data_IF_927286188126
#
_entry.id   IF_927286188126
#
_cell.length_a   1.000
_cell.length_b   1.000
_cell.length_c   1.000
_cell.angle_alpha   90.00
_cell.angle_beta   90.00
_cell.angle_gamma   90.00
#
_symmetry.space_group_name_H-M   'P 1'
#
loop_
_entity.id
_entity.type
_entity.pdbx_description
1 polymer ?
#
# COMPACT_ATOMS: atom_id res chain seq x y z
N UNK A 1 -16.52 18.33 1.38
CA UNK A 1 -16.12 16.87 0.71
C UNK A 1 -16.92 17.05 -0.71
N UNK A 2 -16.36 17.08 -1.48
CA UNK A 2 -17.33 17.06 -2.68
C UNK A 2 -17.50 15.69 -2.66
N UNK A 3 -19.21 15.18 -2.75
CA UNK A 3 -20.08 13.85 -2.89
C UNK A 3 -19.30 13.11 -4.10
N UNK A 4 -18.20 12.28 -4.26
CA UNK A 4 -18.12 11.54 -5.26
C UNK A 4 -19.44 10.79 -5.52
N UNK A 5 -20.10 10.72 -6.62
CA UNK A 5 -20.98 9.54 -7.38
C UNK A 5 -20.00 7.81 -7.23
N UNK A 6 -21.02 7.17 -6.45
CA UNK A 6 -20.73 6.18 -6.20
C UNK A 6 -20.16 5.19 -7.03
N UNK A 7 -20.25 5.39 -8.80
CA UNK A 7 -19.12 4.91 -9.25
C UNK A 7 -17.91 4.92 -9.38
N UNK A 8 -17.90 6.29 -8.99
CA UNK A 8 -16.29 6.88 -8.78
C UNK A 8 -15.24 6.54 -7.73
N UNK A 9 -16.20 6.42 -6.88
CA UNK A 9 -15.44 5.60 -4.93
C UNK A 9 -15.40 4.31 -5.77
N UNK A 10 -15.96 2.97 -6.19
CA UNK A 10 -15.60 1.95 -6.88
C UNK A 10 -14.64 1.88 -7.95
N UNK A 11 -14.37 3.20 -8.68
CA UNK A 11 -13.65 2.93 -9.73
C UNK A 11 -12.22 3.21 -9.47
N UNK A 12 -12.21 4.50 -8.35
CA UNK A 12 -10.82 4.82 -7.85
C UNK A 12 -10.58 3.56 -6.50
N UNK A 13 -11.32 2.83 -6.02
CA UNK A 13 -10.71 2.09 -4.90
C UNK A 13 -10.44 0.98 -5.72
N UNK A 14 -10.93 0.45 -6.51
CA UNK A 14 -11.18 -0.71 -8.00
C UNK A 14 -9.16 -0.18 -8.46
N UNK A 15 -9.03 0.56 -8.63
CA UNK A 15 -8.02 1.19 -9.19
C UNK A 15 -6.39 1.14 -8.45
N UNK A 16 -6.83 1.68 -7.29
CA UNK A 16 -5.92 1.49 -5.90
C UNK A 16 -5.39 0.23 -5.13
N UNK A 17 -6.66 -0.85 -5.49
CA UNK A 17 -6.16 -2.23 -5.60
C UNK A 17 -5.29 -2.96 -6.72
N UNK A 18 -5.89 -2.42 -7.51
CA UNK A 18 -4.80 -2.50 -8.88
C UNK A 18 -3.51 -2.59 -8.81
N UNK A 19 -3.16 -1.68 -8.28
CA UNK A 19 -2.12 -0.23 -8.05
C UNK A 19 -1.37 -1.50 -7.06
N UNK A 20 -1.83 -1.99 -6.43
CA UNK A 20 -1.05 -3.13 -5.01
C UNK A 20 -0.87 -3.71 -5.76
N UNK A 21 -1.89 -4.82 -6.39
CA UNK A 21 -1.16 -6.20 -6.64
C UNK A 21 -0.28 -6.32 -7.88
N UNK A 22 -0.24 -4.92 -8.76
CA UNK A 22 0.62 -4.62 -9.32
C UNK A 22 2.41 -4.71 -9.31
N UNK A 23 2.00 -4.28 -7.97
CA UNK A 23 3.21 -3.99 -7.53
C UNK A 23 3.86 -4.57 -6.63
N UNK A 24 3.68 -5.12 -5.14
CA UNK A 24 3.07 -6.18 -4.75
C UNK A 24 2.80 -7.37 -4.98
N UNK A 25 3.53 -8.50 -4.57
CA UNK A 25 3.58 -9.74 -4.81
C UNK A 25 3.73 -10.57 -3.48
N UNK A 26 2.29 -11.89 -2.88
CA UNK A 26 2.99 -11.98 -1.75
C UNK A 26 3.75 -13.46 -1.93
N UNK A 27 4.94 -13.86 -1.34
CA UNK A 27 5.85 -14.69 -1.39
C UNK A 27 5.45 -15.71 -1.23
N UNK A 28 3.93 -16.11 -0.61
CA UNK A 28 3.33 -17.71 -0.38
C UNK A 28 1.95 -17.30 -1.08
N UNK A 29 1.37 -18.74 -1.67
CA UNK A 29 -0.12 -18.69 -2.42
C UNK A 29 -1.13 -18.34 -1.11
N UNK A 30 -1.19 -18.59 -0.24
CA UNK A 30 -1.50 -17.75 0.69
C UNK A 30 -2.20 -16.12 0.77
N UNK A 31 -0.80 -16.19 1.27
CA UNK A 31 -0.52 -14.46 0.62
C UNK A 31 -1.14 -13.72 -0.48
N UNK A 32 -0.95 -14.80 -1.46
CA UNK A 32 -1.26 -14.25 -2.72
C UNK A 32 -2.83 -13.96 -2.74
N UNK A 33 -3.28 -15.36 -2.77
CA UNK A 33 -5.23 -15.48 -2.58
C UNK A 33 -5.40 -14.50 -1.42
N UNK A 34 -4.59 -14.20 -0.31
CA UNK A 34 -5.32 -13.60 0.86
C UNK A 34 -5.35 -11.64 -0.35
N UNK A 35 -4.44 -11.53 -0.85
CA UNK A 35 -3.92 -9.84 -1.11
C UNK A 35 -5.80 -9.93 -2.13
N UNK A 36 -6.01 -10.96 -2.88
CA UNK A 36 -7.40 -10.66 -4.10
C UNK A 36 -8.18 -11.20 -2.93
N UNK A 37 -8.72 -11.59 -2.08
CA UNK A 37 -9.61 -11.62 -1.22
C UNK A 37 -10.20 -10.55 -0.49
N UNK A 38 -8.81 -9.60 0.30
CA UNK A 38 -8.75 -8.38 0.52
C UNK A 38 -9.32 -7.74 -0.48
N UNK A 39 -8.53 -7.25 -1.56
CA UNK A 39 -9.14 -6.65 -2.44
C UNK A 39 -10.97 -6.41 -2.68
N UNK A 40 -11.52 -7.84 -2.01
CA UNK A 40 -12.89 -8.17 -2.71
C UNK A 40 -13.64 -7.37 -2.03
N UNK A 41 -13.11 -7.83 -0.59
CA UNK A 41 -13.50 -7.13 0.57
C UNK A 41 -13.53 -5.78 1.32
N UNK A 42 -12.54 -5.13 1.00
CA UNK A 42 -12.24 -3.91 0.77
C UNK A 42 -13.14 -3.22 0.17
N UNK A 43 -13.53 -3.35 -1.09
CA UNK A 43 -13.56 -2.56 -2.40
C UNK A 43 -15.46 -3.30 -1.78
N UNK A 44 -15.83 -3.75 -1.31
CA UNK A 44 -17.30 -4.02 -0.92
C UNK A 44 -17.41 -3.18 0.33
N UNK A 45 -16.59 -3.38 1.19
CA UNK A 45 -16.68 -2.52 2.65
C UNK A 45 -16.91 -1.28 2.17
N UNK A 46 -15.95 -0.57 1.41
CA UNK A 46 -15.85 0.86 0.83
C UNK A 46 -16.94 1.33 0.03
N UNK A 47 -17.57 0.24 -0.26
CA UNK A 47 -19.31 0.68 -1.33
C UNK A 47 -20.26 1.37 -0.24
N UNK A 48 -20.42 0.14 0.74
CA UNK A 48 -21.40 0.28 1.88
C UNK A 48 -20.90 1.38 2.79
N UNK A 49 -19.48 1.84 3.34
CA UNK A 49 -19.42 2.48 4.28
C UNK A 49 -18.28 2.84 4.35
N UNK A 50 -18.14 4.13 3.09
CA UNK A 50 -16.54 5.06 2.88
C UNK A 50 -16.32 5.32 3.69
N UNK A 51 -16.42 6.02 5.10
CA UNK A 51 -15.83 6.51 6.26
C UNK A 51 -15.05 5.75 7.12
N UNK A 52 -15.54 4.35 6.98
CA UNK A 52 -14.53 3.40 7.72
C UNK A 52 -13.69 2.60 6.81
N UNK A 53 -13.17 3.04 5.92
CA UNK A 53 -12.55 2.08 4.74
C UNK A 53 -11.37 3.20 4.01
N UNK A 54 -10.65 4.26 5.56
CA UNK A 54 -10.18 5.00 5.46
C UNK A 54 -8.57 4.55 4.73
N UNK A 55 -8.07 3.10 5.42
CA UNK A 55 -7.19 2.60 4.57
C UNK A 55 -7.39 1.14 4.32
N UNK A 56 -7.41 0.64 3.43
CA UNK A 56 -7.10 -1.10 3.07
C UNK A 56 -6.32 -1.50 3.83
N UNK A 57 -7.08 -2.81 4.35
CA UNK A 57 -7.01 -3.87 5.26
C UNK A 57 -6.67 -5.01 4.64
N UNK A 58 -5.44 -5.65 5.30
CA UNK A 58 -5.36 -7.11 4.56
C UNK A 58 -5.80 -8.33 5.88
N UNK A 59 -6.47 -9.21 5.37
CA UNK A 59 -6.96 -9.94 6.10
C UNK A 59 -6.18 -11.65 5.79
N UNK A 60 -5.15 -11.26 5.92
CA UNK A 60 -4.05 -12.68 6.08
C UNK A 60 -2.46 -11.93 6.66
N UNK A 61 -1.90 -12.54 7.00
CA UNK A 61 -0.81 -12.60 7.50
C UNK A 61 0.53 -12.93 6.53
N UNK A 62 1.34 -12.17 6.22
CA UNK A 62 2.49 -12.80 5.70
C UNK A 62 3.42 -11.35 4.64
N UNK A 63 4.21 -12.28 3.93
CA UNK A 63 5.23 -11.58 3.18
C UNK A 63 5.01 -10.89 2.15
N UNK A 64 5.20 -9.70 1.61
CA UNK A 64 4.90 -9.33 0.43
C UNK A 64 6.09 -8.58 -0.60
N UNK A 65 6.12 -8.44 -1.56
CA UNK A 65 7.52 -8.58 -2.24
C UNK A 65 7.27 -7.52 -3.42
N UNK A 66 7.93 -6.50 -2.87
CA UNK A 66 7.88 -4.97 -4.36
C UNK A 66 9.04 -5.03 -5.25
N UNK A 67 8.53 -5.35 -6.33
CA UNK A 67 9.32 -5.48 -7.69
C UNK A 67 10.59 -4.32 -8.13
N UNK A 68 9.30 -3.58 -7.92
CA UNK A 68 10.47 -2.17 -8.42
C UNK A 68 11.27 -1.60 -7.18
N UNK A 69 11.58 -2.14 -6.07
CA UNK A 69 12.68 -2.09 -5.40
C UNK A 69 13.39 -3.10 -4.72
N UNK A 70 12.69 -4.38 -4.73
CA UNK A 70 13.49 -5.32 -4.48
C UNK A 70 13.40 -5.51 -2.99
N UNK A 71 12.06 -5.10 -2.29
CA UNK A 71 12.25 -4.89 -0.81
C UNK A 71 11.06 -6.23 -0.38
N UNK A 72 11.27 -6.18 0.36
CA UNK A 72 10.52 -7.56 1.66
C UNK A 72 9.67 -6.98 2.51
N UNK A 73 8.49 -7.13 2.84
CA UNK A 73 7.68 -6.15 3.99
C UNK A 73 6.95 -7.43 5.00
N UNK A 74 6.70 -7.65 5.94
CA UNK A 74 6.04 -8.35 6.35
C UNK A 74 5.03 -8.00 6.66
N UNK A 75 3.46 -8.10 6.50
CA UNK A 75 2.39 -7.65 6.62
C UNK A 75 1.34 -8.54 7.88
N UNK A 76 1.15 -7.69 8.49
CA UNK A 76 -0.09 -8.05 9.63
C UNK A 76 -1.00 -8.77 9.56
N UNK A 77 -2.18 -9.34 9.69
CA UNK A 77 -3.80 -9.32 9.61
C UNK A 77 -4.17 -8.35 10.28
N UNK A 78 -5.41 -7.61 9.42
CA UNK A 78 -6.10 -6.60 10.02
C UNK A 78 -5.52 -5.34 9.87
N UNK A 79 -4.49 -5.44 9.64
CA UNK A 79 -3.43 -3.94 9.66
C UNK A 79 -3.64 -3.36 7.84
N UNK A 80 -3.43 -2.02 8.28
CA UNK A 80 -2.75 -1.19 7.22
C UNK A 80 -1.59 -1.25 6.77
N UNK A 81 -1.02 -2.13 7.22
CA UNK A 81 0.91 -2.11 7.08
C UNK A 81 1.42 -2.33 5.72
N UNK A 82 0.32 -2.85 4.61
CA UNK A 82 0.00 -3.02 3.26
C UNK A 82 0.03 -1.59 2.25
N UNK A 83 -0.63 -0.37 2.81
CA UNK A 83 -0.57 0.35 2.66
C UNK A 83 0.57 1.51 2.99
N UNK A 84 0.69 1.40 4.11
CA UNK A 84 2.18 2.32 4.69
C UNK A 84 3.12 2.20 4.08
N UNK A 85 3.84 0.65 3.55
CA UNK A 85 4.78 -0.03 2.67
C UNK A 85 4.77 0.30 1.59
N UNK A 86 3.47 0.94 0.87
CA UNK A 86 3.28 1.04 -0.70
C UNK A 86 4.32 2.36 -1.53
N UNK A 87 5.10 2.01 -2.26
CA UNK A 87 5.66 3.02 -2.87
C UNK A 87 5.09 4.11 -3.29
N UNK A 88 5.85 4.80 -3.45
CA UNK A 88 4.74 6.16 -3.84
C UNK A 88 3.64 6.74 -2.91
N UNK A 89 3.74 6.18 -1.73
CA UNK A 89 2.03 6.29 -1.19
C UNK A 89 1.77 7.85 -0.52
N UNK A 90 3.10 8.67 -0.49
CA UNK A 90 3.05 10.16 0.08
C UNK A 90 3.10 10.81 -0.84
N UNK A 91 3.16 10.79 -2.30
CA UNK A 91 3.31 11.21 -3.51
C UNK A 91 4.37 12.70 -3.45
N UNK A 92 3.75 13.74 -3.51
CA UNK A 92 4.74 14.90 -3.45
C UNK A 92 6.03 14.84 -2.37
N UNK A 93 6.08 14.33 -1.35
CA UNK A 93 7.02 14.23 -0.17
C UNK A 93 7.84 13.28 -0.95
N UNK A 94 7.47 12.24 -1.20
CA UNK A 94 8.49 10.86 -2.28
C UNK A 94 9.16 11.83 -2.75
N UNK A 95 8.59 12.68 -3.97
CA UNK A 95 9.38 13.01 -5.08
C UNK A 95 10.17 13.79 -4.55
N UNK A 96 10.06 15.20 -3.43
CA UNK A 96 10.78 15.93 -3.03
C UNK A 96 11.99 15.40 -2.48
N UNK A 97 11.98 14.60 -1.37
CA UNK A 97 12.91 14.01 -0.85
C UNK A 97 13.85 13.03 -2.22
N UNK A 98 13.47 12.17 -3.09
CA UNK A 98 14.20 11.91 -4.12
C UNK A 98 14.61 13.07 -5.31
N UNK A 99 14.21 14.12 -5.29
CA UNK A 99 14.60 15.28 -5.59
C UNK A 99 16.34 16.11 -5.15
N UNK A 100 16.19 15.60 -3.84
CA UNK A 100 17.31 16.13 -2.45
C UNK A 100 18.24 15.26 -2.58
N UNK A 101 18.05 13.85 -3.21
CA UNK A 101 19.12 13.09 -2.56
C UNK A 101 19.91 12.28 -3.98
N UNK A 102 21.04 12.38 -3.67
CA UNK A 102 22.01 11.64 -5.10
C UNK A 102 22.22 10.38 -5.18
N UNK A 103 22.65 9.24 -5.86
CA UNK A 103 22.88 8.18 -5.52
C UNK A 103 24.49 7.57 -4.37
N UNK A 104 24.11 6.86 -3.43
CA UNK A 104 24.82 6.69 -2.42
C UNK A 104 24.75 7.59 -1.25
N UNK A 105 23.82 8.81 -1.26
CA UNK A 105 22.97 9.75 -0.42
C UNK A 105 22.10 8.43 0.43
N UNK A 106 22.18 8.82 1.93
CA UNK A 106 21.74 8.22 3.00
C UNK A 106 20.47 9.27 3.50
N UNK A 107 19.17 8.64 3.35
CA UNK A 107 17.98 9.80 3.68
C UNK A 107 17.45 8.64 5.09
N UNK A 108 17.23 9.67 6.18
CA UNK A 108 16.91 8.91 7.62
C UNK A 108 15.54 9.51 7.89
N UNK A 109 14.42 8.76 7.82
CA UNK A 109 13.43 8.78 8.62
C UNK A 109 13.32 9.40 9.66
N UNK A 110 13.37 10.36 10.40
CA UNK A 110 13.29 10.77 11.97
C UNK A 110 11.88 9.99 12.25
N UNK A 111 11.03 10.26 12.01
CA UNK A 111 9.58 9.73 12.09
C UNK A 111 8.88 8.81 12.34
N UNK A 112 10.08 7.95 11.23
CA UNK A 112 9.41 6.34 11.23
C UNK A 112 10.37 5.45 12.13
N UNK A 113 9.77 4.54 12.72
CA UNK A 113 10.24 4.02 14.15
C UNK A 113 11.59 2.33 13.25
N UNK A 114 11.67 3.10 11.89
CA UNK A 114 11.90 2.29 10.96
C UNK A 114 13.37 2.90 10.25
N UNK A 115 14.56 2.52 10.78
CA UNK A 115 15.87 3.02 9.81
C UNK A 115 15.90 2.50 7.97
N UNK A 116 15.92 3.01 7.37
CA UNK A 116 15.74 2.67 6.05
C UNK A 116 17.43 2.67 5.44
N UNK A 117 17.71 1.10 4.68
CA UNK A 117 19.17 1.10 4.33
C UNK A 117 19.04 1.73 3.22
N UNK A 118 20.11 2.40 2.67
CA UNK A 118 21.00 2.73 0.75
C UNK A 118 20.17 2.97 0.06
N UNK A 119 20.47 4.05 -0.21
CA UNK A 119 20.10 4.48 -1.87
C UNK A 119 20.77 4.08 -3.17
#
# INVERSE_FOLDING_TARGET
>A
MKILSIPRRLLGRFRFWLRILKQGRGTTLKMQLGLIVSSIIDSFAYLIYPPLALSPKVYVSGIVYFKNYSVYFFVRRFTDDLYNVMPGREGDANELVLKCLSEGDVFIDVGANVVTTQF
#
